data_IF_545038214344
#
_entry.id   IF_545038214344
#
_cell.length_a   1.000
_cell.length_b   1.000
_cell.length_c   1.000
_cell.angle_alpha   90.00
_cell.angle_beta   90.00
_cell.angle_gamma   90.00
#
_symmetry.space_group_name_H-M   'P 1'
#
loop_
_entity.id
_entity.type
_entity.pdbx_description
1 polymer ?
#
# COMPACT_ATOMS: atom_id res chain seq x y z
N UNK A 1 48.18 45.69 9.66
CA UNK A 1 47.81 46.71 9.02
C UNK A 1 46.40 47.18 9.48
N UNK A 2 45.87 47.00 10.74
CA UNK A 2 44.33 47.18 10.89
C UNK A 2 44.60 48.34 12.80
N UNK A 3 45.11 49.71 12.05
CA UNK A 3 44.85 50.10 13.23
C UNK A 3 44.26 51.53 13.40
N UNK A 4 43.97 52.15 11.37
CA UNK A 4 43.88 53.29 11.23
C UNK A 4 42.47 53.70 10.61
N UNK A 5 41.10 52.63 10.65
CA UNK A 5 40.42 52.77 10.22
C UNK A 5 39.13 53.50 10.84
N UNK A 6 39.19 54.46 11.08
CA UNK A 6 37.70 55.48 11.90
C UNK A 6 37.35 56.78 10.94
N UNK A 7 35.95 56.72 11.53
CA UNK A 7 35.27 58.00 10.71
C UNK A 7 35.93 58.86 11.26
N UNK A 8 35.47 60.40 10.43
CA UNK A 8 36.48 61.83 10.83
C UNK A 8 35.68 61.78 12.16
N UNK A 9 34.83 61.42 12.60
CA UNK A 9 33.59 61.91 13.99
C UNK A 9 34.15 61.07 15.08
N UNK A 10 35.65 60.14 15.03
CA UNK A 10 36.27 59.66 15.93
C UNK A 10 35.66 58.20 15.64
N UNK A 11 33.94 57.59 15.86
CA UNK A 11 34.10 56.52 16.03
C UNK A 11 34.33 55.40 15.31
N UNK A 12 34.33 54.01 15.65
CA UNK A 12 34.88 52.86 14.64
C UNK A 12 34.00 52.51 13.75
N UNK A 13 34.55 52.69 12.60
CA UNK A 13 33.91 51.49 11.59
C UNK A 13 33.69 50.40 11.95
N UNK A 14 32.21 50.23 11.94
CA UNK A 14 32.04 48.71 12.19
C UNK A 14 32.22 48.48 10.75
N UNK A 15 33.32 47.78 10.31
CA UNK A 15 33.89 47.07 9.12
C UNK A 15 33.35 45.53 9.66
N UNK A 16 32.16 45.46 9.13
CA UNK A 16 31.34 44.15 8.96
C UNK A 16 32.23 43.13 8.12
N UNK A 17 33.00 42.33 8.68
CA UNK A 17 33.82 41.63 8.42
C UNK A 17 32.76 40.98 7.56
N UNK A 18 33.03 40.82 6.03
CA UNK A 18 32.36 39.50 5.51
C UNK A 18 32.69 38.47 6.19
N UNK A 19 32.05 37.10 6.48
CA UNK A 19 32.35 35.87 6.53
C UNK A 19 33.32 35.53 5.10
N UNK A 20 34.32 35.02 5.49
CA UNK A 20 35.40 34.06 4.72
C UNK A 20 34.85 33.31 4.24
N UNK A 21 34.31 33.31 2.52
CA UNK A 21 33.79 32.43 2.30
C UNK A 21 34.69 31.70 0.89
N UNK A 22 34.49 30.58 1.23
CA UNK A 22 35.37 29.55 0.02
C UNK A 22 34.69 29.55 -1.72
N UNK A 23 35.81 29.78 -2.32
CA UNK A 23 35.04 30.69 -3.45
C UNK A 23 35.82 29.24 -4.75
N UNK A 24 35.08 28.82 -5.55
CA UNK A 24 35.48 27.98 -6.70
C UNK A 24 35.49 28.63 -8.10
N UNK A 25 36.52 28.94 -8.32
CA UNK A 25 36.97 29.50 -10.00
C UNK A 25 36.99 28.27 -10.68
N UNK A 26 36.13 28.70 -12.19
CA UNK A 26 36.36 27.90 -13.03
C UNK A 26 37.61 28.46 -13.99
N UNK A 27 38.25 27.42 -14.71
CA UNK A 27 39.48 27.77 -15.62
C UNK A 27 39.05 26.50 -16.67
N UNK A 28 39.04 27.12 -17.79
CA UNK A 28 38.89 26.33 -18.95
C UNK A 28 39.94 26.36 -20.17
N UNK A 29 40.59 25.03 -20.20
CA UNK A 29 42.19 25.01 -21.30
C UNK A 29 41.45 24.22 -22.43
N UNK A 30 41.59 24.58 -23.14
CA UNK A 30 42.20 23.83 -24.42
C UNK A 30 43.50 23.94 -25.33
N UNK A 31 43.59 22.60 -25.73
CA UNK A 31 44.72 22.49 -25.65
C UNK A 31 46.36 23.30 -25.31
N UNK A 32 46.38 23.38 -24.01
CA UNK A 32 47.27 23.59 -23.09
C UNK A 32 47.02 25.38 -23.18
N UNK A 33 46.14 26.16 -23.96
CA UNK A 33 45.62 27.82 -23.85
C UNK A 33 44.35 27.45 -22.62
N UNK A 34 44.54 28.87 -21.97
CA UNK A 34 43.79 29.19 -20.98
C UNK A 34 42.55 30.60 -22.05
N UNK A 35 41.27 29.57 -22.15
CA UNK A 35 40.21 30.35 -22.64
C UNK A 35 39.48 30.90 -22.08
N UNK A 36 39.01 30.46 -21.47
CA UNK A 36 38.36 31.12 -19.95
C UNK A 36 38.79 31.06 -18.28
N UNK A 37 38.66 32.15 -17.83
CA UNK A 37 38.85 32.11 -16.55
C UNK A 37 37.77 32.96 -15.53
N UNK A 38 36.94 32.75 -14.60
CA UNK A 38 35.68 33.03 -14.15
C UNK A 38 35.03 32.61 -13.20
N UNK A 39 34.50 32.89 -12.30
CA UNK A 39 33.66 32.98 -11.04
C UNK A 39 32.84 31.72 -11.59
N UNK A 40 32.60 30.51 -10.85
CA UNK A 40 31.91 29.35 -10.99
C UNK A 40 30.32 29.95 -11.58
N UNK A 41 29.91 29.66 -12.81
CA UNK A 41 28.51 29.80 -13.29
C UNK A 41 26.96 29.49 -12.73
N UNK A 42 27.40 28.78 -11.86
CA UNK A 42 26.28 28.07 -11.15
C UNK A 42 26.59 29.05 -9.66
N UNK A 43 27.69 29.23 -8.92
CA UNK A 43 27.70 30.39 -7.58
C UNK A 43 27.96 29.52 -6.67
N UNK A 44 27.72 27.70 -6.51
CA UNK A 44 28.30 26.73 -5.36
C UNK A 44 29.55 27.42 -5.22
N UNK A 45 29.50 26.78 -3.85
CA UNK A 45 31.00 26.83 -3.39
C UNK A 45 31.74 25.63 -3.58
N UNK A 46 31.16 24.75 -4.26
CA UNK A 46 31.77 23.28 -4.43
C UNK A 46 31.90 23.19 -5.98
N UNK A 47 32.41 22.08 -7.00
CA UNK A 47 32.70 21.23 -7.93
C UNK A 47 31.12 21.64 -8.89
N UNK A 48 30.75 21.33 -9.97
CA UNK A 48 30.06 21.67 -10.61
C UNK A 48 30.00 20.47 -11.60
N UNK A 49 30.41 19.52 -11.12
CA UNK A 49 30.73 17.77 -11.28
C UNK A 49 30.31 17.16 -10.12
N UNK A 50 29.71 15.86 -10.21
CA UNK A 50 29.35 14.90 -9.13
C UNK A 50 30.13 13.89 -9.85
N UNK A 51 31.01 12.84 -8.93
CA UNK A 51 32.10 11.94 -8.86
C UNK A 51 31.08 10.59 -9.33
N UNK A 52 30.71 9.94 -9.84
CA UNK A 52 30.33 8.67 -9.56
C UNK A 52 31.38 7.77 -9.81
N UNK A 53 32.13 6.87 -9.28
CA UNK A 53 33.10 5.96 -9.65
C UNK A 53 32.80 4.68 -9.11
N UNK A 54 33.69 3.87 -9.67
CA UNK A 54 33.20 2.08 -9.15
C UNK A 54 34.04 1.69 -7.85
N UNK A 55 35.27 0.60 -8.17
CA UNK A 55 35.56 0.13 -7.11
C UNK A 55 36.40 1.14 -6.57
N UNK A 56 36.74 2.26 -5.35
CA UNK A 56 38.54 2.91 -4.60
C UNK A 56 39.17 1.72 -4.01
N UNK A 57 40.12 1.56 -4.60
CA UNK A 57 40.92 1.09 -3.24
C UNK A 57 42.18 1.74 -3.20
N UNK A 58 42.34 2.64 -2.00
CA UNK A 58 43.26 4.00 -1.71
C UNK A 58 44.24 3.15 -1.18
N UNK A 59 44.45 1.80 -0.85
CA UNK A 59 45.78 1.03 -0.45
C UNK A 59 46.73 0.86 -2.03
N UNK A 60 46.20 0.39 -2.87
CA UNK A 60 46.78 0.48 -3.94
C UNK A 60 47.66 1.74 -4.66
N UNK A 61 49.30 1.55 -4.55
CA UNK A 61 49.72 2.71 -4.93
C UNK A 61 49.73 3.75 -6.83
N UNK A 62 49.16 2.56 -7.34
CA UNK A 62 49.35 2.63 -8.59
C UNK A 62 47.82 3.71 -8.89
N UNK A 63 48.47 4.86 -9.58
CA UNK A 63 46.82 5.20 -9.72
C UNK A 63 45.62 5.09 -10.14
N UNK A 64 46.41 4.18 -11.71
CA UNK A 64 45.61 3.12 -12.58
C UNK A 64 44.88 2.32 -12.28
N UNK A 65 45.00 1.54 -11.05
CA UNK A 65 44.47 0.47 -10.23
C UNK A 65 43.80 0.78 -9.07
N UNK A 66 43.54 1.85 -8.61
CA UNK A 66 42.87 2.64 -7.64
C UNK A 66 41.11 2.91 -8.16
N UNK A 67 41.20 2.71 -9.13
CA UNK A 67 40.20 3.12 -9.65
C UNK A 67 39.68 1.86 -10.31
N UNK A 68 38.63 1.28 -10.29
CA UNK A 68 38.40 -0.07 -11.22
C UNK A 68 37.05 0.18 -11.32
N UNK A 69 36.38 -0.56 -12.71
CA UNK A 69 35.25 -0.63 -13.12
C UNK A 69 34.63 -2.58 -12.29
N UNK A 70 33.50 -3.20 -12.20
CA UNK A 70 33.29 -4.19 -11.69
C UNK A 70 33.49 -5.08 -12.91
N UNK A 71 33.53 -4.58 -14.26
CA UNK A 71 34.57 -5.65 -15.12
C UNK A 71 35.85 -5.64 -15.00
N UNK A 72 36.31 -5.05 -14.86
CA UNK A 72 37.92 -5.61 -14.30
C UNK A 72 38.20 -6.96 -13.82
N UNK A 73 37.21 -7.19 -12.58
CA UNK A 73 37.94 -8.61 -11.82
C UNK A 73 37.07 -9.70 -12.56
N UNK A 74 35.79 -9.48 -13.37
CA UNK A 74 35.68 -10.30 -14.48
C UNK A 74 36.20 -10.83 -15.12
N UNK A 75 37.38 -9.69 -16.20
CA UNK A 75 38.25 -10.37 -17.27
C UNK A 75 38.92 -11.48 -16.63
N UNK A 76 39.11 -11.86 -15.73
CA UNK A 76 40.51 -12.93 -15.48
C UNK A 76 39.56 -14.21 -15.39
N UNK A 77 38.55 -14.42 -14.72
CA UNK A 77 37.43 -15.74 -14.98
C UNK A 77 37.05 -16.26 -16.30
N UNK A 78 36.28 -14.73 -16.67
CA UNK A 78 36.35 -15.02 -18.52
C UNK A 78 36.88 -15.66 -19.11
N UNK A 79 38.62 -15.15 -18.76
CA UNK A 79 38.95 -15.43 -19.97
C UNK A 79 39.91 -17.04 -19.63
N UNK A 80 39.56 -17.67 -18.45
CA UNK A 80 39.71 -18.94 -17.73
C UNK A 80 38.85 -19.79 -18.82
N UNK A 81 37.40 -19.07 -18.49
CA UNK A 81 36.05 -20.30 -18.93
C UNK A 81 36.64 -20.15 -20.31
N UNK A 82 37.10 -19.27 -21.29
CA UNK A 82 36.70 -19.13 -22.64
C UNK A 82 38.14 -20.22 -23.11
N UNK A 83 38.84 -20.22 -22.49
CA UNK A 83 39.93 -21.33 -22.71
C UNK A 83 39.43 -22.66 -22.19
N UNK A 84 38.76 -23.02 -20.59
CA UNK A 84 38.72 -24.16 -20.74
C UNK A 84 37.26 -24.92 -21.81
N UNK A 85 36.61 -24.07 -21.96
CA UNK A 85 35.66 -24.08 -22.82
C UNK A 85 36.04 -24.84 -24.25
N UNK A 86 37.43 -24.13 -24.64
CA UNK A 86 38.05 -24.53 -26.05
C UNK A 86 39.33 -25.93 -25.99
N UNK A 87 39.41 -26.06 -24.63
CA UNK A 87 40.14 -27.26 -24.12
C UNK A 87 39.43 -28.88 -24.13
N UNK A 88 37.84 -28.27 -24.17
CA UNK A 88 36.69 -29.65 -23.59
C UNK A 88 36.53 -29.75 -24.97
N UNK A 89 36.24 -28.55 -25.87
CA UNK A 89 35.89 -28.72 -27.29
C UNK A 89 36.64 -29.80 -28.32
N UNK A 90 38.24 -29.23 -27.79
CA UNK A 90 39.50 -29.97 -28.55
C UNK A 90 39.31 -31.50 -28.08
N UNK A 91 39.32 -31.65 -26.80
CA UNK A 91 39.18 -33.02 -26.25
C UNK A 91 38.17 -33.78 -26.98
N UNK A 92 37.08 -33.09 -26.96
CA UNK A 92 35.90 -34.05 -28.56
C UNK A 92 35.84 -34.34 -29.54
N UNK A 93 36.76 -33.33 -30.02
CA UNK A 93 37.27 -33.22 -31.20
C UNK A 93 37.97 -34.22 -31.66
N UNK A 94 39.34 -34.81 -30.70
CA UNK A 94 40.61 -35.02 -31.39
C UNK A 94 40.13 -36.05 -30.61
N UNK A 95 39.01 -37.02 -29.91
CA UNK A 95 38.77 -38.29 -29.60
C UNK A 95 38.00 -39.06 -31.03
N UNK A 96 39.82 -40.32 -31.78
CA UNK A 96 38.61 -40.27 -32.39
C UNK A 96 37.78 -41.83 -32.51
N UNK A 97 36.76 -41.31 -33.47
CA UNK A 97 35.54 -42.41 -33.18
C UNK A 97 35.71 -43.79 -33.79
N UNK A 98 35.54 -44.58 -32.84
CA UNK A 98 35.53 -45.57 -33.63
C UNK A 98 36.79 -46.21 -34.90
N UNK A 99 37.88 -46.51 -34.84
CA UNK A 99 38.96 -46.88 -34.99
C UNK A 99 38.65 -48.39 -35.63
N UNK A 100 38.66 -48.27 -37.14
CA UNK A 100 38.76 -49.81 -37.41
C UNK A 100 40.17 -50.04 -38.28
N UNK A 101 40.81 -51.20 -37.23
CA UNK A 101 41.94 -52.16 -37.44
C UNK A 101 42.07 -52.93 -38.52
N UNK A 102 42.22 -53.16 -39.31
CA UNK A 102 41.76 -53.77 -40.57
C UNK A 102 42.93 -54.19 -41.30
N UNK A 103 43.21 -55.99 -41.44
CA UNK A 103 44.83 -56.04 -42.31
C UNK A 103 44.20 -56.98 -43.41
N UNK A 104 44.88 -55.98 -44.51
CA UNK A 104 44.41 -56.00 -45.93
C UNK A 104 44.88 -56.92 -46.66
N UNK A 105 45.89 -57.67 -46.23
CA UNK A 105 46.43 -58.81 -46.59
C UNK A 105 45.35 -60.10 -46.46
N UNK A 106 44.50 -60.13 -45.51
CA UNK A 106 43.63 -61.42 -44.78
C UNK A 106 42.02 -61.12 -45.44
N UNK A 107 41.78 -59.90 -46.37
CA UNK A 107 40.27 -59.82 -46.73
C UNK A 107 40.67 -60.20 -47.90
N UNK A 108 39.82 -60.36 -49.31
CA UNK A 108 39.13 -60.74 -50.18
C UNK A 108 39.01 -59.48 -50.82
N UNK A 109 38.09 -58.44 -50.05
CA UNK A 109 38.16 -56.66 -50.36
C UNK A 109 37.62 -56.57 -49.19
N UNK A 110 39.50 -55.39 -49.59
CA UNK A 110 39.19 -54.11 -48.81
C UNK A 110 38.25 -53.05 -48.24
N UNK A 111 37.59 -52.94 -49.35
CA UNK A 111 36.37 -52.37 -49.12
C UNK A 111 34.70 -52.35 -48.14
N UNK A 112 34.85 -53.47 -48.36
CA UNK A 112 33.85 -54.58 -46.92
C UNK A 112 33.78 -54.18 -45.68
N UNK A 113 35.55 -53.88 -46.02
CA UNK A 113 35.76 -53.50 -44.05
C UNK A 113 34.97 -51.98 -43.97
N UNK A 114 34.72 -51.29 -44.72
CA UNK A 114 34.34 -49.77 -44.20
C UNK A 114 32.40 -50.24 -44.57
N UNK A 115 31.81 -51.07 -44.60
CA UNK A 115 30.44 -51.27 -44.85
C UNK A 115 30.26 -51.74 -43.26
N UNK A 116 29.09 -51.02 -42.64
CA UNK A 116 28.20 -51.08 -41.36
C UNK A 116 27.10 -51.27 -41.28
N UNK A 117 26.73 -52.90 -40.40
CA UNK A 117 25.54 -53.09 -39.88
C UNK A 117 25.31 -54.92 -39.72
N UNK A 118 24.10 -54.77 -39.17
CA UNK A 118 23.92 -56.27 -38.84
C UNK A 118 24.00 -57.18 -40.19
N UNK A 119 24.23 -58.18 -40.56
CA UNK A 119 24.65 -59.11 -41.42
C UNK A 119 25.60 -59.07 -42.72
N UNK A 120 26.48 -57.90 -42.67
CA UNK A 120 27.42 -57.48 -43.63
C UNK A 120 28.51 -59.35 -43.30
N UNK A 121 28.63 -59.52 -44.23
CA UNK A 121 29.86 -60.50 -44.42
C UNK A 121 31.21 -60.49 -44.74
N UNK A 122 32.10 -60.59 -43.82
CA UNK A 122 33.40 -60.25 -44.39
C UNK A 122 34.24 -61.81 -44.76
N UNK A 123 34.69 -61.26 -45.83
CA UNK A 123 34.92 -62.49 -46.47
C UNK A 123 36.79 -62.79 -46.31
N UNK A 124 37.09 -63.40 -45.80
CA UNK A 124 38.73 -63.66 -45.39
C UNK A 124 39.44 -64.85 -46.30
N UNK A 125 40.71 -64.30 -47.04
CA UNK A 125 41.00 -64.48 -47.68
C UNK A 125 41.60 -66.18 -47.40
N UNK A 126 41.69 -67.25 -48.20
CA UNK A 126 42.13 -69.02 -47.77
C UNK A 126 43.81 -68.71 -47.52
N UNK A 127 44.51 -67.65 -47.81
CA UNK A 127 45.69 -67.75 -47.13
C UNK A 127 46.11 -67.40 -45.69
N UNK A 128 45.07 -67.09 -44.76
CA UNK A 128 44.82 -66.93 -43.65
C UNK A 128 44.61 -68.13 -42.52
N UNK A 129 45.61 -68.48 -41.40
CA UNK A 129 45.87 -70.23 -41.21
C UNK A 129 44.38 -69.66 -40.57
N UNK A 130 44.00 -71.14 -40.61
CA UNK A 130 42.72 -71.42 -39.56
C UNK A 130 42.67 -71.03 -38.07
N UNK A 131 43.76 -71.22 -37.51
CA UNK A 131 43.81 -70.60 -36.05
C UNK A 131 44.23 -69.71 -36.08
N UNK A 132 43.75 -68.71 -36.79
CA UNK A 132 44.11 -66.84 -36.51
C UNK A 132 42.33 -66.32 -36.16
N UNK A 133 42.22 -66.40 -34.86
CA UNK A 133 41.68 -65.60 -34.27
C UNK A 133 40.92 -64.30 -35.35
N UNK A 134 39.56 -63.88 -35.18
CA UNK A 134 38.99 -62.73 -36.13
C UNK A 134 39.31 -61.94 -35.55
N UNK A 135 39.65 -61.44 -34.15
CA UNK A 135 40.46 -60.07 -33.57
C UNK A 135 41.19 -59.44 -33.84
N UNK A 136 42.17 -60.56 -34.96
CA UNK A 136 43.59 -60.32 -35.54
C UNK A 136 43.72 -59.99 -36.79
N UNK A 137 42.22 -60.36 -37.06
CA UNK A 137 42.11 -59.57 -38.74
C UNK A 137 41.57 -58.81 -38.72
N UNK A 138 40.07 -58.24 -38.40
CA UNK A 138 39.24 -57.28 -38.15
C UNK A 138 38.59 -56.78 -36.49
N UNK A 139 39.87 -55.37 -35.95
CA UNK A 139 39.22 -55.05 -34.60
C UNK A 139 38.71 -54.15 -34.96
N UNK A 140 37.51 -53.70 -34.38
CA UNK A 140 36.70 -52.29 -33.93
C UNK A 140 37.16 -51.55 -32.52
N UNK A 141 38.04 -50.62 -32.68
CA UNK A 141 38.42 -50.38 -31.10
C UNK A 141 36.55 -49.55 -31.28
N UNK A 142 36.11 -49.93 -29.65
CA UNK A 142 35.28 -49.20 -28.95
C UNK A 142 35.62 -47.79 -29.37
N UNK A 143 34.61 -46.24 -30.02
CA UNK A 143 34.72 -44.95 -29.30
C UNK A 143 35.14 -44.99 -28.16
N UNK A 144 36.35 -44.34 -27.84
CA UNK A 144 36.35 -43.65 -26.67
C UNK A 144 35.43 -42.62 -26.32
N UNK A 145 34.53 -43.15 -25.01
CA UNK A 145 33.65 -42.74 -24.83
C UNK A 145 34.02 -41.28 -23.92
N UNK A 146 33.43 -40.34 -24.43
CA UNK A 146 33.41 -39.02 -23.97
C UNK A 146 33.38 -38.98 -22.40
N UNK A 147 34.81 -38.83 -21.79
CA UNK A 147 34.68 -39.20 -19.95
C UNK A 147 33.33 -37.97 -19.53
N UNK A 148 32.51 -38.43 -19.00
CA UNK A 148 31.36 -38.06 -17.77
C UNK A 148 31.70 -37.05 -17.11
N UNK A 149 33.28 -36.93 -16.78
CA UNK A 149 34.15 -35.64 -15.97
C UNK A 149 34.28 -34.39 -16.82
N UNK A 150 33.88 -34.14 -18.18
CA UNK A 150 34.42 -33.31 -18.63
C UNK A 150 32.52 -32.55 -18.63
N UNK A 151 31.62 -32.66 -19.14
CA UNK A 151 30.61 -32.78 -18.75
C UNK A 151 30.46 -31.99 -17.18
N UNK A 152 30.54 -32.80 -16.29
CA UNK A 152 30.62 -32.10 -14.82
C UNK A 152 31.16 -31.15 -14.40
N UNK A 153 32.65 -30.69 -15.33
CA UNK A 153 33.45 -29.66 -15.01
C UNK A 153 32.62 -28.75 -15.51
N UNK A 154 32.24 -28.81 -16.83
CA UNK A 154 31.79 -27.17 -17.98
C UNK A 154 30.92 -26.85 -16.72
N UNK A 155 30.00 -28.18 -15.99
CA UNK A 155 28.86 -27.30 -14.89
C UNK A 155 29.05 -26.96 -13.67
N UNK A 156 29.84 -27.12 -13.22
CA UNK A 156 30.75 -26.93 -12.22
C UNK A 156 31.41 -25.27 -12.40
N UNK A 157 31.96 -25.32 -13.76
CA UNK A 157 32.60 -23.97 -14.45
C UNK A 157 31.42 -22.69 -14.53
N UNK A 158 30.21 -23.35 -14.90
CA UNK A 158 28.94 -22.38 -15.12
C UNK A 158 28.45 -21.84 -13.51
N UNK A 159 28.72 -22.71 -13.01
CA UNK A 159 28.43 -22.20 -11.70
C UNK A 159 29.67 -21.37 -11.01
N UNK A 160 30.70 -21.39 -11.28
CA UNK A 160 31.89 -20.82 -10.76
C UNK A 160 31.71 -19.54 -11.03
N UNK A 161 31.25 -19.63 -12.85
CA UNK A 161 31.23 -18.25 -12.85
C UNK A 161 30.20 -17.24 -12.61
N UNK A 162 29.05 -17.96 -11.91
CA UNK A 162 28.07 -16.90 -11.55
C UNK A 162 28.23 -16.79 -9.80
N UNK A 163 29.02 -17.87 -9.25
CA UNK A 163 29.20 -17.18 -7.84
C UNK A 163 31.11 -16.51 -7.89
N UNK A 164 31.31 -15.93 -8.94
CA UNK A 164 32.56 -15.23 -9.14
C UNK A 164 32.55 -14.01 -8.91
N UNK A 165 31.15 -13.94 -9.79
CA UNK A 165 30.79 -12.27 -10.13
C UNK A 165 30.22 -11.76 -8.68
N UNK A 166 29.78 -12.76 -7.47
CA UNK A 166 28.96 -12.09 -6.83
C UNK A 166 27.59 -12.13 -7.03
N UNK A 167 27.16 -12.53 -7.96
CA UNK A 167 25.24 -12.48 -8.62
C UNK A 167 24.93 -13.59 -8.38
N UNK A 168 23.96 -13.22 -7.68
CA UNK A 168 22.96 -14.28 -7.13
C UNK A 168 21.85 -14.13 -7.96
N UNK A 169 21.28 -15.25 -8.45
CA UNK A 169 19.72 -15.63 -9.29
C UNK A 169 18.77 -15.05 -9.11
N UNK A 170 18.17 -14.28 -7.84
CA UNK A 170 17.71 -13.68 -7.85
C UNK A 170 18.01 -11.89 -8.33
N UNK A 171 19.45 -11.97 -8.91
CA UNK A 171 19.42 -10.36 -9.52
C UNK A 171 18.95 -10.80 -11.22
N UNK A 172 18.81 -12.02 -11.71
CA UNK A 172 18.59 -12.52 -13.03
C UNK A 172 16.95 -11.98 -13.31
N UNK A 173 16.17 -11.91 -11.74
CA UNK A 173 14.47 -12.02 -12.07
C UNK A 173 13.90 -12.87 -12.36
N UNK A 174 14.02 -14.15 -11.99
CA UNK A 174 14.14 -15.37 -12.69
C UNK A 174 13.06 -16.11 -11.65
N UNK A 175 12.56 -15.24 -10.66
CA UNK A 175 11.47 -15.64 -9.76
C UNK A 175 10.12 -15.44 -10.67
N UNK A 176 9.81 -16.39 -11.48
CA UNK A 176 8.87 -16.39 -12.13
C UNK A 176 7.51 -16.95 -11.66
N UNK A 177 7.89 -17.26 -9.95
CA UNK A 177 6.75 -18.54 -9.42
C UNK A 177 5.95 -17.53 -8.57
N UNK A 178 6.00 -16.14 -8.10
CA UNK A 178 5.31 -15.33 -7.20
C UNK A 178 5.23 -13.69 -7.96
N UNK A 179 4.06 -13.73 -9.07
CA UNK A 179 3.65 -12.71 -8.85
C UNK A 179 3.37 -11.48 -7.78
N UNK A 180 2.93 -11.93 -6.82
CA UNK A 180 2.73 -10.89 -5.60
C UNK A 180 3.82 -10.65 -4.58
N UNK A 181 5.41 -11.15 -4.58
CA UNK A 181 6.02 -11.13 -4.00
C UNK A 181 5.84 -9.07 -3.71
N UNK A 182 5.67 -8.77 -2.35
CA UNK A 182 5.18 -7.52 -1.59
C UNK A 182 6.60 -6.66 -2.14
N UNK A 183 6.48 -5.38 -2.91
CA UNK A 183 7.83 -4.85 -3.69
C UNK A 183 8.74 -4.15 -2.36
N UNK A 184 8.62 -4.47 -1.28
CA UNK A 184 9.19 -4.55 0.13
C UNK A 184 10.32 -5.53 0.40
N UNK A 185 9.87 -6.99 0.34
CA UNK A 185 10.30 -8.20 0.28
C UNK A 185 11.41 -8.28 -0.92
N UNK A 186 11.01 -8.05 -2.25
CA UNK A 186 11.43 -8.12 -3.39
C UNK A 186 13.00 -7.46 -3.15
N UNK A 187 12.74 -6.06 -2.32
CA UNK A 187 13.58 -4.77 -2.27
C UNK A 187 14.97 -5.29 -1.29
N UNK A 188 14.23 -6.07 0.00
CA UNK A 188 14.89 -6.98 0.84
C UNK A 188 15.45 -7.87 0.11
N UNK A 189 15.77 -8.98 -0.80
CA UNK A 189 15.93 -10.08 -0.93
C UNK A 189 16.96 -9.36 -2.50
N UNK A 190 16.71 -8.55 -3.10
CA UNK A 190 17.36 -8.16 -4.24
C UNK A 190 18.14 -6.99 -3.28
N UNK A 191 18.11 -6.32 -2.50
CA UNK A 191 18.81 -6.22 -1.12
C UNK A 191 20.23 -6.75 -0.36
N UNK A 192 19.51 -8.22 -0.33
CA UNK A 192 20.70 -9.10 0.09
C UNK A 192 21.46 -9.54 -1.30
N UNK A 193 21.01 -9.81 -2.51
CA UNK A 193 21.64 -10.63 -3.36
C UNK A 193 22.92 -9.43 -3.88
N UNK A 194 22.62 -8.15 -3.71
CA UNK A 194 23.69 -6.99 -3.49
C UNK A 194 24.76 -7.09 -3.11
N UNK A 195 24.95 -7.75 -1.70
CA UNK A 195 25.65 -7.60 -0.41
C UNK A 195 27.13 -7.55 -1.23
N UNK A 196 27.39 -8.67 -2.30
CA UNK A 196 28.60 -8.54 -2.96
C UNK A 196 28.86 -7.05 -3.64
N UNK A 197 28.31 -6.72 -4.33
CA UNK A 197 28.26 -5.44 -4.74
C UNK A 197 27.78 -3.96 -4.20
N UNK A 198 27.62 -4.39 -2.73
CA UNK A 198 27.66 -2.92 -2.42
C UNK A 198 28.34 -2.11 -2.28
N UNK A 199 29.63 -2.28 -2.61
CA UNK A 199 30.63 -0.80 -2.62
C UNK A 199 30.31 -0.17 -4.01
N UNK A 200 29.93 -1.00 -5.21
CA UNK A 200 29.62 -0.20 -6.17
C UNK A 200 27.91 1.05 -5.82
N UNK A 201 26.82 0.48 -5.56
CA UNK A 201 25.79 1.13 -5.22
C UNK A 201 26.45 1.75 -3.60
N UNK A 202 27.12 1.76 -3.10
CA UNK A 202 27.17 2.73 -2.07
C UNK A 202 27.93 4.13 -2.48
N UNK A 203 28.72 4.31 -3.62
CA UNK A 203 29.43 4.99 -4.01
C UNK A 203 28.25 5.84 -5.04
N UNK A 204 27.28 5.05 -6.03
CA UNK A 204 26.40 5.80 -6.60
C UNK A 204 25.55 6.70 -5.54
N UNK A 205 25.23 5.85 -4.26
CA UNK A 205 24.13 6.83 -3.52
C UNK A 205 24.97 7.84 -2.94
N UNK A 206 26.17 7.74 -2.74
CA UNK A 206 27.05 9.12 -2.20
C UNK A 206 27.07 9.81 -3.05
N UNK A 207 27.12 9.74 -4.43
CA UNK A 207 26.99 10.37 -5.83
C UNK A 207 25.58 11.08 -5.66
N UNK A 208 24.86 10.51 -5.66
CA UNK A 208 23.25 10.78 -6.03
C UNK A 208 22.56 11.33 -4.75
N UNK A 209 23.67 11.45 -3.29
CA UNK A 209 23.49 12.58 -2.51
C UNK A 209 24.28 14.07 -2.14
N UNK A 210 25.17 13.27 -3.12
CA UNK A 210 25.79 15.18 -3.67
C UNK A 210 25.43 15.73 -4.60
N UNK A 211 24.81 14.45 -5.73
CA UNK A 211 24.15 15.94 -6.23
C UNK A 211 22.91 16.29 -6.07
N UNK A 212 21.91 15.88 -5.31
CA UNK A 212 20.78 16.19 -4.28
C UNK A 212 21.07 17.59 -3.54
N UNK A 213 22.04 17.48 -2.95
CA UNK A 213 22.83 19.00 -1.99
C UNK A 213 22.70 19.61 -2.94
N UNK A 214 23.95 19.72 -4.15
CA UNK A 214 23.93 20.66 -5.62
C UNK A 214 22.87 21.19 -5.87
N UNK A 215 21.96 20.36 -5.67
CA UNK A 215 20.87 21.22 -6.35
C UNK A 215 19.78 21.56 -5.64
N UNK A 216 19.96 21.77 -4.30
CA UNK A 216 19.35 22.37 -3.69
C UNK A 216 20.07 23.43 -3.38
N UNK A 217 21.75 23.77 -2.76
CA UNK A 217 22.34 24.57 -3.25
C UNK A 217 22.08 25.69 -4.40
N UNK A 218 22.42 25.12 -5.70
CA UNK A 218 21.78 25.69 -6.99
C UNK A 218 20.27 26.66 -6.58
N UNK A 219 19.42 26.16 -6.27
CA UNK A 219 17.38 26.70 -5.82
C UNK A 219 18.21 27.65 -5.13
N UNK A 220 18.58 27.59 -3.32
CA UNK A 220 18.95 28.11 -2.95
C UNK A 220 19.97 30.23 -3.42
N UNK A 221 20.97 29.69 -4.11
CA UNK A 221 21.64 30.28 -4.64
C UNK A 221 20.91 31.18 -5.95
N UNK A 222 20.11 31.10 -6.58
CA UNK A 222 19.60 31.32 -7.72
C UNK A 222 18.04 31.48 -8.10
N UNK A 223 17.11 31.26 -6.80
CA UNK A 223 16.14 31.11 -7.11
C UNK A 223 15.46 32.79 -5.82
N UNK A 224 14.83 33.47 -6.49
CA UNK A 224 14.08 34.86 -5.85
C UNK A 224 13.11 33.93 -4.89
N UNK A 225 13.18 34.45 -3.49
CA UNK A 225 11.83 34.09 -2.72
C UNK A 225 10.31 34.26 -3.46
N UNK A 226 10.40 35.35 -4.56
CA UNK A 226 8.89 35.26 -4.68
C UNK A 226 8.83 33.86 -5.74
N UNK A 227 9.94 33.40 -6.66
CA UNK A 227 9.84 32.11 -7.58
C UNK A 227 9.19 30.93 -6.38
N UNK A 228 10.40 30.84 -5.58
CA UNK A 228 10.19 29.83 -4.23
C UNK A 228 8.66 29.72 -4.08
N UNK A 229 7.89 31.11 -3.72
CA UNK A 229 6.36 31.28 -3.29
C UNK A 229 5.59 30.87 -4.50
N UNK A 230 5.90 30.79 -5.46
CA UNK A 230 5.13 30.61 -6.54
C UNK A 230 5.18 28.49 -6.76
N UNK A 231 6.44 28.28 -6.31
CA UNK A 231 6.32 26.70 -6.49
C UNK A 231 5.49 25.96 -5.20
N UNK A 232 6.24 26.37 -4.15
CA UNK A 232 5.51 26.13 -2.80
C UNK A 232 4.20 26.46 -2.76
N UNK A 233 3.74 27.41 -3.23
CA UNK A 233 2.66 28.33 -2.84
C UNK A 233 2.40 28.65 -1.26
N UNK A 234 3.62 28.57 -0.52
CA UNK A 234 3.53 29.37 0.78
C UNK A 234 4.34 30.25 0.89
N UNK A 235 4.50 30.69 1.89
CA UNK A 235 5.53 32.15 1.86
C UNK A 235 6.77 31.29 2.48
N UNK A 236 8.09 31.69 2.17
CA UNK A 236 8.89 30.86 1.99
C UNK A 236 9.66 31.71 3.74
N UNK A 237 10.43 30.64 4.86
CA UNK A 237 10.72 31.03 5.86
C UNK A 237 12.55 31.22 5.29
N UNK A 238 12.90 32.40 6.30
CA UNK A 238 14.07 32.85 6.08
C UNK A 238 15.46 32.22 5.91
N UNK A 239 15.01 31.05 7.32
CA UNK A 239 15.93 30.04 7.12
C UNK A 239 15.89 29.03 6.03
N UNK A 240 15.63 28.99 4.93
CA UNK A 240 15.88 28.12 3.66
C UNK A 240 16.61 29.38 3.20
N UNK A 241 17.33 30.03 2.82
CA UNK A 241 18.01 30.74 2.51
C UNK A 241 19.76 31.14 3.08
N UNK A 242 19.58 30.28 4.61
CA UNK A 242 20.64 30.13 5.73
C UNK A 242 21.46 28.58 4.44
N UNK A 243 22.77 29.09 4.32
CA UNK A 243 23.83 27.97 4.16
C UNK A 243 23.80 26.86 4.95
N UNK A 244 23.19 26.89 6.36
CA UNK A 244 23.44 25.58 7.38
C UNK A 244 22.22 24.64 6.64
N UNK A 245 21.34 25.02 6.33
CA UNK A 245 20.39 24.10 5.92
C UNK A 245 20.76 23.45 4.88
N UNK A 246 21.41 23.28 4.08
CA UNK A 246 21.81 22.44 2.91
C UNK A 246 23.61 22.01 3.18
N UNK A 247 24.07 22.24 3.96
CA UNK A 247 24.85 21.44 4.72
C UNK A 247 24.20 20.53 5.82
N UNK A 248 23.87 20.93 6.79
CA UNK A 248 23.32 20.09 7.73
C UNK A 248 21.90 19.66 8.12
N UNK A 249 20.91 19.84 7.82
CA UNK A 249 19.32 20.04 7.77
C UNK A 249 18.87 19.53 6.60
N UNK A 250 19.62 19.45 5.60
CA UNK A 250 18.99 18.82 4.20
C UNK A 250 19.68 17.05 3.80
N UNK A 251 19.29 16.04 3.84
CA UNK A 251 19.65 15.30 3.74
C UNK A 251 18.63 14.39 2.26
N UNK A 252 18.88 14.66 1.39
CA UNK A 252 18.31 14.09 -0.20
C UNK A 252 18.66 12.55 -0.09
N UNK A 253 17.25 12.17 -0.13
CA UNK A 253 17.06 10.63 -0.23
C UNK A 253 16.76 10.07 -1.64
N UNK A 254 16.89 9.05 -1.64
CA UNK A 254 16.05 8.34 -2.86
C UNK A 254 15.07 7.99 -2.83
N UNK A 255 14.29 8.57 -3.56
CA UNK A 255 12.48 8.38 -3.73
C UNK A 255 12.54 7.50 -5.07
N UNK A 256 11.16 6.45 -4.70
CA UNK A 256 10.88 5.53 -5.84
C UNK A 256 11.03 6.84 -7.01
N UNK A 257 11.17 5.97 -8.22
CA UNK A 257 11.09 6.27 -10.05
C UNK A 257 9.11 6.95 -10.08
N UNK A 258 9.37 8.21 -9.85
CA UNK A 258 7.75 8.08 -10.16
C UNK A 258 8.11 9.97 -10.96
N UNK A 259 6.83 9.95 -11.96
CA UNK A 259 7.21 11.24 -13.26
C UNK A 259 6.57 12.75 -12.66
N UNK A 260 6.64 12.14 -11.35
CA UNK A 260 5.68 13.77 -10.07
C UNK A 260 5.57 13.20 -8.67
N UNK A 261 6.67 13.99 -7.55
CA UNK A 261 6.06 14.08 -6.42
C UNK A 261 4.55 13.71 -6.08
N UNK A 262 3.53 14.58 -6.62
CA UNK A 262 2.02 14.22 -6.77
C UNK A 262 2.00 12.48 -6.53
N UNK A 263 2.66 11.51 -7.41
CA UNK A 263 2.38 10.56 -7.86
C UNK A 263 3.04 9.63 -6.95
N UNK A 264 4.42 10.15 -6.35
CA UNK A 264 5.00 9.52 -4.84
C UNK A 264 4.06 9.50 -3.96
N UNK A 265 3.56 10.81 -3.36
CA UNK A 265 2.69 11.15 -2.41
C UNK A 265 1.37 10.20 -2.73
N UNK A 266 1.00 10.20 -3.52
CA UNK A 266 -0.39 9.50 -3.58
C UNK A 266 0.14 7.68 -4.14
N UNK A 267 1.07 7.41 -4.28
CA UNK A 267 1.19 5.88 -3.72
C UNK A 267 1.75 5.85 -2.50
N UNK A 268 2.38 6.93 -1.34
CA UNK A 268 2.56 6.55 -0.10
C UNK A 268 1.14 6.42 0.79
N UNK A 269 0.07 7.54 0.22
CA UNK A 269 -1.04 7.20 0.99
C UNK A 269 -1.89 6.02 0.47
N UNK A 270 -1.83 5.09 -1.06
CA UNK A 270 -2.44 4.06 -1.00
C UNK A 270 -1.47 3.02 -0.65
N UNK A 271 -0.07 2.98 0.01
CA UNK A 271 0.32 1.50 0.25
C UNK A 271 0.13 1.65 1.98
N UNK A 272 -0.09 3.28 2.84
CA UNK A 272 -0.51 3.32 4.22
C UNK A 272 -2.15 2.86 4.44
N UNK A 273 -2.59 2.94 3.75
CA UNK A 273 -4.14 2.90 3.61
C UNK A 273 -4.51 1.28 3.45
N UNK A 274 -3.43 0.56 2.93
CA UNK A 274 -3.55 -0.49 2.46
C UNK A 274 -2.59 -1.75 3.22
N UNK A 275 -1.94 -1.09 3.85
CA UNK A 275 -0.94 -1.83 4.94
C UNK A 275 -1.77 -1.57 6.69
N UNK A 276 -2.27 -0.30 6.60
CA UNK A 276 -3.04 0.04 8.08
C UNK A 276 -4.60 0.63 7.66
N UNK A 277 -5.59 -0.46 7.32
CA UNK A 277 -6.28 0.21 7.32
C UNK A 277 -7.51 0.33 8.63
N UNK A 278 -7.15 -0.03 9.52
CA UNK A 278 -7.84 0.44 10.80
C UNK A 278 -7.64 1.73 11.74
N UNK A 279 -6.00 2.32 11.16
CA UNK A 279 -5.73 3.71 11.60
C UNK A 279 -5.64 4.32 10.95
N UNK A 280 -5.95 4.31 9.48
CA UNK A 280 -5.96 5.16 8.44
C UNK A 280 -7.51 5.30 8.01
N UNK A 281 -8.00 4.48 8.11
CA UNK A 281 -9.97 4.71 7.92
C UNK A 281 -10.45 5.70 7.87
N UNK A 282 -10.17 7.15 8.01
CA UNK A 282 -11.18 8.34 8.61
C UNK A 282 -10.01 9.29 8.28
N UNK A 283 -8.99 9.36 8.65
CA UNK A 283 -7.58 10.65 8.52
C UNK A 283 -7.46 10.66 7.39
N UNK A 284 -7.01 9.62 6.19
CA UNK A 284 -6.98 9.50 4.73
C UNK A 284 -8.27 9.41 4.48
N UNK A 285 -8.82 10.78 4.14
CA UNK A 285 -10.18 11.07 3.53
C UNK A 285 -10.27 10.49 2.15
N UNK A 286 -11.35 9.99 1.22
CA UNK A 286 -11.87 9.47 -0.14
C UNK A 286 -10.80 10.86 -1.31
N UNK A 287 -11.57 12.11 -0.07
CA UNK A 287 -10.61 13.69 -0.96
C UNK A 287 -9.61 13.99 -1.48
N UNK A 288 -8.91 13.28 -0.36
CA UNK A 288 -7.42 13.60 -0.17
C UNK A 288 -6.70 12.39 -1.24
N UNK A 289 -7.28 11.74 -1.25
CA UNK A 289 -7.00 10.22 -2.26
C UNK A 289 -7.22 11.05 -3.76
N UNK A 290 -8.53 11.43 -3.73
CA UNK A 290 -8.73 11.47 -5.30
C UNK A 290 -7.99 13.28 -5.77
N UNK A 291 -7.39 13.98 -5.09
CA UNK A 291 -6.88 15.33 -4.88
C UNK A 291 -5.63 14.62 -5.11
N UNK A 292 -5.21 13.90 -4.93
CA UNK A 292 -3.62 13.68 -5.05
C UNK A 292 -3.83 12.87 -6.24
N UNK A 293 -4.40 11.72 -6.62
CA UNK A 293 -4.21 11.21 -7.06
C UNK A 293 -3.89 11.83 -9.21
N UNK A 294 -3.16 10.80 -10.22
CA UNK A 294 -2.91 11.49 -11.07
C UNK A 294 -3.95 11.28 -12.07
N UNK A 295 -5.54 11.61 -11.84
CA UNK A 295 -6.04 11.45 -12.64
C UNK A 295 -6.80 12.88 -13.34
N UNK A 296 -7.21 12.81 -14.66
CA UNK A 296 -7.62 14.00 -15.39
C UNK A 296 -9.09 14.62 -14.94
N UNK A 297 -9.89 13.48 -14.71
CA UNK A 297 -11.02 14.30 -13.68
C UNK A 297 -10.99 14.06 -12.69
N UNK A 298 -10.22 14.57 -11.68
CA UNK A 298 -9.62 14.81 -10.26
C UNK A 298 -11.26 15.42 -9.93
N UNK A 299 -11.52 16.80 -10.34
CA UNK A 299 -12.50 17.79 -9.83
C UNK A 299 -13.75 16.98 -10.17
N UNK A 300 -13.98 16.17 -11.30
CA UNK A 300 -15.35 15.82 -11.12
C UNK A 300 -15.46 14.56 -10.59
N UNK A 301 -15.18 13.75 -10.13
CA UNK A 301 -14.35 13.21 -8.77
C UNK A 301 -14.74 13.53 -7.62
N UNK A 302 -14.28 14.47 -7.24
CA UNK A 302 -14.21 15.38 -5.98
C UNK A 302 -15.76 15.81 -5.68
N UNK A 303 -16.37 16.73 -7.02
CA UNK A 303 -17.67 17.14 -6.81
C UNK A 303 -18.66 15.87 -6.25
N UNK A 304 -18.42 15.24 -7.10
CA UNK A 304 -19.41 13.28 -7.13
C UNK A 304 -19.11 12.98 -5.84
N UNK A 305 -17.97 12.91 -5.02
CA UNK A 305 -17.67 12.36 -4.05
C UNK A 305 -18.48 13.20 -2.74
N UNK A 306 -18.13 14.82 -2.75
CA UNK A 306 -19.07 15.25 -2.07
C UNK A 306 -20.19 15.93 -2.22
N UNK A 307 -21.26 15.47 -3.21
CA UNK A 307 -22.58 14.98 -3.43
C UNK A 307 -22.51 13.63 -3.17
N UNK A 308 -21.90 12.27 -2.99
CA UNK A 308 -22.44 11.36 -2.01
C UNK A 308 -22.23 11.56 -0.43
N UNK A 309 -21.07 12.18 -0.60
CA UNK A 309 -20.85 12.42 0.99
C UNK A 309 -22.25 13.55 1.60
N UNK A 310 -22.68 14.08 1.33
CA UNK A 310 -24.07 15.10 1.55
C UNK A 310 -25.11 14.09 1.63
N UNK A 311 -25.60 13.04 1.02
CA UNK A 311 -26.30 12.41 0.64
C UNK A 311 -26.05 11.31 1.98
N UNK A 312 -24.99 10.39 1.93
CA UNK A 312 -25.07 9.97 2.88
C UNK A 312 -25.21 10.45 4.36
N UNK A 313 -24.67 11.99 4.39
CA UNK A 313 -24.68 13.10 5.84
C UNK A 313 -26.59 12.85 6.02
N UNK A 314 -26.77 13.13 4.70
CA UNK A 314 -28.67 13.30 4.92
C UNK A 314 -29.54 11.72 5.45
N UNK A 315 -28.82 10.41 4.75
CA UNK A 315 -29.42 9.31 5.07
C UNK A 315 -29.22 9.14 6.76
N UNK A 316 -27.72 9.35 7.22
CA UNK A 316 -27.62 9.47 8.75
C UNK A 316 -28.67 10.39 9.73
N UNK A 317 -28.75 11.79 8.94
CA UNK A 317 -29.51 12.42 9.76
C UNK A 317 -31.20 11.97 9.75
N UNK A 318 -31.40 10.93 8.84
CA UNK A 318 -32.82 10.73 8.41
C UNK A 318 -32.90 9.17 9.01
N UNK A 319 -32.32 8.70 9.20
CA UNK A 319 -31.83 7.26 10.07
C UNK A 319 -31.47 7.42 11.73
N UNK A 320 -31.06 8.61 12.35
CA UNK A 320 -30.91 9.20 13.53
C UNK A 320 -31.83 9.74 13.83
N UNK A 321 -32.94 10.53 12.62
CA UNK A 321 -34.35 11.41 13.06
C UNK A 321 -35.54 10.07 13.29
N UNK A 322 -35.09 8.51 12.15
CA UNK A 322 -36.10 7.68 12.31
C UNK A 322 -35.98 7.03 13.49
N UNK A 323 -34.68 6.50 13.90
CA UNK A 323 -35.10 6.25 15.32
C UNK A 323 -35.15 7.01 16.49
N UNK A 324 -34.87 8.53 17.24
CA UNK A 324 -35.40 9.38 17.52
C UNK A 324 -36.93 9.37 17.87
N UNK A 325 -38.08 9.73 16.36
CA UNK A 325 -38.93 9.55 16.16
C UNK A 325 -39.34 7.84 16.63
N UNK A 326 -38.83 6.71 15.92
CA UNK A 326 -38.87 5.63 17.02
C UNK A 326 -39.32 5.40 17.78
N UNK A 327 -37.91 6.26 19.02
CA UNK A 327 -38.23 6.10 20.34
C UNK A 327 -39.14 6.60 21.24
N UNK A 328 -39.47 7.99 20.22
CA UNK A 328 -40.06 9.07 20.89
C UNK A 328 -41.62 8.58 20.94
N UNK A 329 -42.23 7.09 19.55
CA UNK A 329 -43.33 6.90 19.47
C UNK A 329 -43.59 5.59 20.65
N UNK A 330 -42.39 5.02 20.51
CA UNK A 330 -42.49 3.98 21.56
C UNK A 330 -43.03 4.46 23.18
N UNK A 331 -41.98 5.27 23.41
CA UNK A 331 -42.44 6.13 24.41
C UNK A 331 -43.98 6.61 24.66
N UNK A 332 -44.41 7.00 23.58
CA UNK A 332 -45.81 7.87 23.52
C UNK A 332 -46.86 6.62 23.67
N UNK A 333 -46.45 5.11 23.22
CA UNK A 333 -47.32 4.18 23.76
C UNK A 333 -47.63 3.19 24.33
N UNK A 334 -45.90 3.26 25.10
CA UNK A 334 -45.39 2.98 26.34
C UNK A 334 -46.74 3.47 27.45
N UNK A 335 -46.75 5.07 27.37
CA UNK A 335 -47.72 6.16 28.36
C UNK A 335 -49.32 5.76 28.15
N UNK A 336 -49.73 5.54 26.08
CA UNK A 336 -50.63 5.32 26.26
C UNK A 336 -51.57 3.76 27.07
N UNK A 337 -50.37 2.88 26.75
CA UNK A 337 -50.51 1.46 27.87
C UNK A 337 -51.34 2.08 28.46
N UNK A 338 -49.99 2.34 29.74
CA UNK A 338 -49.95 3.10 31.23
C UNK A 338 -50.94 3.55 31.62
N UNK A 339 -51.50 4.74 30.61
CA UNK A 339 -53.15 5.61 31.21
C UNK A 339 -54.64 4.35 30.88
N UNK A 340 -54.20 3.66 29.54
CA UNK A 340 -55.36 2.78 29.81
C UNK A 340 -55.45 1.83 30.70
N UNK A 341 -54.25 1.12 30.81
CA UNK A 341 -54.30 0.30 32.20
C UNK A 341 -54.66 1.27 33.53
N UNK A 342 -54.26 2.13 33.95
CA UNK A 342 -55.03 3.08 34.73
C UNK A 342 -56.67 3.30 34.99
N UNK A 343 -56.86 3.22 33.81
CA UNK A 343 -58.54 3.68 33.33
C UNK A 343 -59.14 2.37 33.85
N UNK A 344 -58.90 1.19 32.97
CA UNK A 344 -59.46 0.11 33.32
C UNK A 344 -59.14 -0.43 35.28
N UNK A 345 -58.19 -0.21 35.68
CA UNK A 345 -58.26 -0.32 37.22
C UNK A 345 -59.14 0.80 38.18
N UNK A 346 -59.46 2.21 37.45
CA UNK A 346 -60.46 3.23 37.90
C UNK A 346 -61.38 2.02 37.77
N UNK A 347 -62.07 1.79 36.06
CA UNK A 347 -63.39 1.42 35.78
C UNK A 347 -63.72 -0.28 36.95
N UNK A 348 -62.66 -0.78 37.01
CA UNK A 348 -62.62 -2.19 37.98
C UNK A 348 -62.87 -1.82 39.50
N UNK A 349 -62.70 -0.52 39.99
CA UNK A 349 -62.79 0.05 41.29
C UNK A 349 -63.47 0.56 41.31
N UNK A 350 -64.91 1.16 40.32
CA UNK A 350 -66.06 1.86 40.24
C UNK A 350 -66.74 0.88 40.16
N UNK A 351 -66.87 -0.35 39.20
CA UNK A 351 -67.54 -1.33 39.06
C UNK A 351 -67.66 -2.32 40.72
N UNK A 352 -66.62 -2.39 41.52
CA UNK A 352 -66.82 -2.83 42.74
C UNK A 352 -67.35 -1.96 43.73
N UNK A 353 -67.14 -0.61 43.69
CA UNK A 353 -68.05 -0.04 44.82
C UNK A 353 -69.46 0.38 44.59
N UNK A 354 -69.91 -0.18 43.35
CA UNK A 354 -71.81 -0.17 42.87
C UNK A 354 -71.97 -2.06 43.55
N UNK A 355 -71.17 -2.44 43.57
CA UNK A 355 -72.22 -4.04 43.95
C UNK A 355 -72.53 -4.16 45.28
N UNK A 356 -72.24 -3.27 46.45
CA UNK A 356 -72.95 -2.74 47.44
C UNK A 356 -74.28 -2.34 47.26
N UNK A 357 -74.42 -1.33 46.54
CA UNK A 357 -75.40 -0.62 46.41
C UNK A 357 -76.58 -1.01 45.66
N UNK A 358 -75.85 -1.99 44.88
CA UNK A 358 -76.85 -3.01 44.12
C UNK A 358 -77.82 -3.70 44.68
N UNK A 359 -77.12 -4.29 45.51
CA UNK A 359 -77.57 -5.41 47.05
C UNK A 359 -78.49 -4.71 47.42
N UNK A 360 -78.20 -3.22 48.14
CA UNK A 360 -79.17 -2.27 48.93
C UNK A 360 -80.51 -2.15 47.76
N UNK A 361 -80.79 -1.77 46.88
CA UNK A 361 -82.02 -1.55 45.90
C UNK A 361 -82.46 -2.78 45.92
N UNK A 362 -81.77 -3.86 46.04
CA UNK A 362 -82.70 -5.59 45.91
C UNK A 362 -83.31 -5.64 46.84
N UNK A 363 -82.92 -5.56 48.30
CA UNK A 363 -83.18 -5.70 49.19
C UNK A 363 -84.53 -4.53 49.37
N UNK A 364 -84.32 -3.38 49.11
CA UNK A 364 -85.38 -2.46 49.48
C UNK A 364 -87.08 -2.78 48.54
N UNK A 365 -86.37 -2.96 47.42
CA UNK A 365 -87.50 -3.40 46.33
C UNK A 365 -88.20 -4.94 46.97
N UNK A 366 -87.49 -5.76 47.68
CA UNK A 366 -88.87 -6.86 48.30
C UNK A 366 -89.39 -6.75 49.42
N UNK A 367 -89.09 -5.52 50.11
CA UNK A 367 -89.68 -5.24 51.25
C UNK A 367 -91.13 -4.27 51.24
N UNK A 368 -90.59 -3.16 49.71
CA UNK A 368 -91.99 -2.83 49.37
C UNK A 368 -93.10 -3.05 49.25
N UNK A 369 -93.10 -4.78 48.52
CA UNK A 369 -94.29 -5.38 48.07
C UNK A 369 -95.02 -5.65 48.98
N UNK A 370 -94.08 -6.18 50.85
CA UNK A 370 -95.51 -6.49 51.15
C UNK A 370 -96.53 -5.96 51.97
N UNK A 371 -96.13 -4.19 51.86
CA UNK A 371 -97.35 -3.66 52.74
C UNK A 371 -98.39 -3.28 51.94
N UNK A 372 -98.27 -3.28 50.76
CA UNK A 372 -99.46 -2.29 50.00
C UNK A 372 -100.85 -3.07 50.11
N UNK A 373 -101.21 -4.11 50.78
CA UNK A 373 -102.85 -4.74 50.81
C UNK A 373 -103.52 -4.23 51.80
N UNK A 374 -102.24 -3.70 52.80
CA UNK A 374 -103.12 -2.93 54.48
C UNK A 374 -103.34 -1.64 54.16
N UNK A 375 -102.81 -1.07 53.48
CA UNK A 375 -103.04 0.48 53.19
C UNK A 375 -104.78 0.95 52.13
N UNK A 376 -104.73 -0.06 51.19
CA UNK A 376 -105.79 -0.26 50.29
C UNK A 376 -107.29 -0.09 51.48
N UNK A 377 -107.31 -0.94 52.50
CA UNK A 377 -108.68 -1.31 53.30
C UNK A 377 -109.21 -0.21 54.04
N UNK A 378 -107.78 0.78 54.15
CA UNK A 378 -108.21 2.00 55.62
C UNK A 378 -108.90 3.05 54.63
N UNK A 379 -108.20 3.00 53.27
CA UNK A 379 -108.75 4.51 52.41
C UNK A 379 -110.26 4.20 51.98
N UNK A 380 -111.14 2.95 52.09
CA UNK A 380 -112.39 3.01 51.61
C UNK A 380 -113.11 3.29 53.20
N UNK A 381 -112.68 2.95 54.17
CA UNK A 381 -113.87 3.42 55.57
C UNK A 381 -113.74 4.94 55.60
N UNK A 382 -112.67 5.70 55.10
CA UNK A 382 -112.73 7.14 55.44
C UNK A 382 -113.77 7.50 54.12
N UNK A 383 -113.61 7.59 52.87
CA UNK A 383 -114.86 7.60 51.91
C UNK A 383 -116.33 7.77 52.25
N UNK A 384 -116.93 6.76 53.38
CA UNK A 384 -118.16 6.97 53.70
C UNK A 384 -118.09 7.58 54.72
N UNK A 385 -117.44 8.06 55.71
CA UNK A 385 -117.58 9.17 56.74
C UNK A 385 -117.83 10.52 56.19
N UNK A 386 -117.14 10.86 55.00
CA UNK A 386 -117.43 12.29 54.29
C UNK A 386 -118.36 12.67 53.47
N UNK A 387 -119.22 11.37 53.05
CA UNK A 387 -120.62 11.57 52.33
C UNK A 387 -121.89 11.79 53.54
N UNK A 388 -121.43 11.29 54.81
CA UNK A 388 -122.41 11.59 55.59
C UNK A 388 -122.71 13.18 56.05
N UNK A 389 -121.05 13.82 56.03
CA UNK A 389 -121.61 15.31 56.44
C UNK A 389 -121.95 16.41 55.66
N UNK A 390 -121.48 15.94 54.15
CA UNK A 390 -121.99 16.71 53.05
C UNK A 390 -123.46 17.15 53.03
N UNK A 391 -124.31 16.14 53.33
CA UNK A 391 -125.95 16.20 53.50
C UNK A 391 -126.27 16.90 54.70
N UNK A 392 -125.51 17.05 55.94
CA UNK A 392 -126.40 17.78 56.76
C UNK A 392 -126.09 19.23 56.75
N UNK A 393 -125.63 20.05 55.92
CA UNK A 393 -125.28 21.66 55.52
C UNK A 393 -125.89 22.19 54.63
N UNK A 394 -126.80 21.63 53.50
CA UNK A 394 -127.50 21.81 52.60
C UNK A 394 -129.14 21.90 53.36
N UNK A 395 -129.55 21.49 54.37
CA UNK A 395 -131.04 21.55 55.05
C UNK A 395 -130.98 23.62 55.63
N UNK A 396 -129.91 23.79 56.01
CA UNK A 396 -130.20 25.36 56.26
C UNK A 396 -130.05 26.22 55.87
N UNK A 397 -130.04 26.39 54.31
CA UNK A 397 -129.80 27.64 53.49
C UNK A 397 -131.13 28.50 53.19
N UNK A 398 -132.20 28.24 53.67
CA UNK A 398 -133.94 28.20 52.92
C UNK A 398 -134.74 29.33 53.31
N UNK A 399 -134.18 29.87 54.86
CA UNK A 399 -134.77 31.36 55.03
C UNK A 399 -134.42 32.47 55.42
N UNK A 400 -134.10 33.15 54.44
CA UNK A 400 -134.03 35.22 54.35
C UNK A 400 -133.87 35.51 53.03
N UNK A 401 -134.56 35.37 52.34
CA UNK A 401 -135.39 36.78 51.29
C UNK A 401 -136.31 36.37 50.85
N UNK A 402 -137.26 37.34 51.38
CA UNK A 402 -138.50 37.68 50.72
C UNK A 402 -138.67 39.45 51.06
N UNK A 403 -138.94 39.82 49.96
CA UNK A 403 -138.99 41.34 48.89
C UNK A 403 -139.08 41.53 48.09
#
# INVERSE_FOLDING_TARGET
LIQNFRLPNGMPILVKFRDIKDKVELKIFIDDELIWEGDNPMKIRDYNYTWVHGQFCPECPRAELKLQGFVRGLRDPQRMQNRQVNQAMDIIESQVQGLRMVRDKFLVNPEDAYKSGQGIVLHVNDEATPEMLLENIFRQMKSSEVPASIFQMIQLIDKAQTESGGLNQEIFGTDDKDVEISGVLHEYRTGKALTGQAWMFQSLRASKRDFGRKQVQIVQLNYDPIRVQEIINQQVDQSFYDDNLTRFDCNPVEGIDTDSQRNMFYMELKSLLKEFPEMFAGIITPEMLVKTAPMQFSDVMLKAIQAAQQQKKQLQQFAQRQQFTSEQLQQGLTTAQIAQAQESMADAAAKRSEIPLNRMKTLAQAQKLQADPLVALIKEQVRLAIAQEKNQQLQGAQNVSQT
#
